data_IF_429895727045
#
_entry.id   IF_429895727045
#
_cell.length_a   1.000
_cell.length_b   1.000
_cell.length_c   1.000
_cell.angle_alpha   90.00
_cell.angle_beta   90.00
_cell.angle_gamma   90.00
#
_symmetry.space_group_name_H-M   'P 1'
#
loop_
_entity.id
_entity.type
_entity.pdbx_description
1 polymer ?
#
# COMPACT_ATOMS: atom_id res chain seq x y z
N UNK A 1 -16.02 -18.56 -17.00
CA UNK A 1 -14.85 -18.71 -15.64
C UNK A 1 -14.73 -17.96 -14.64
N UNK A 2 -15.73 -18.34 -13.70
CA UNK A 2 -15.92 -17.35 -12.27
C UNK A 2 -15.24 -17.40 -11.13
N UNK A 3 -13.67 -16.76 -11.29
CA UNK A 3 -12.99 -16.55 -9.89
C UNK A 3 -11.97 -15.43 -10.03
N UNK A 4 -12.95 -14.45 -9.99
CA UNK A 4 -11.88 -12.97 -9.48
C UNK A 4 -12.49 -12.20 -8.98
N UNK A 5 -13.38 -12.87 -7.54
CA UNK A 5 -14.20 -12.19 -6.49
C UNK A 5 -13.49 -12.83 -5.28
N UNK A 6 -12.04 -13.05 -5.03
CA UNK A 6 -11.99 -13.17 -3.31
C UNK A 6 -11.36 -11.29 -3.63
N UNK A 7 -12.20 -10.84 -2.90
CA UNK A 7 -11.68 -9.59 -2.31
C UNK A 7 -10.65 -10.01 -1.03
N UNK A 8 -9.02 -9.76 -1.59
CA UNK A 8 -8.10 -10.79 -0.68
C UNK A 8 -8.31 -9.06 0.34
N UNK A 9 -9.30 -9.70 1.46
CA UNK A 9 -9.43 -8.74 2.45
C UNK A 9 -7.95 -8.63 2.71
N UNK A 10 -6.66 -7.69 2.53
CA UNK A 10 -5.48 -7.94 3.49
C UNK A 10 -5.71 -7.17 4.34
N UNK A 11 -5.88 -8.16 5.77
CA UNK A 11 -6.16 -8.04 7.07
C UNK A 11 -4.37 -7.86 7.59
N UNK A 12 -3.95 -6.71 7.36
CA UNK A 12 -2.80 -6.19 7.61
C UNK A 12 -2.73 -5.28 9.24
N UNK A 13 -3.70 -5.60 10.31
CA UNK A 13 -4.19 -5.62 11.65
C UNK A 13 -3.15 -6.22 12.49
N UNK A 14 -2.59 -7.24 12.25
CA UNK A 14 -1.60 -7.66 13.42
C UNK A 14 -0.12 -7.04 12.83
N UNK A 15 0.02 -7.11 11.57
CA UNK A 15 1.34 -6.58 11.18
C UNK A 15 1.90 -4.99 11.84
N UNK A 16 0.58 -4.13 11.57
CA UNK A 16 0.37 -3.32 12.05
C UNK A 16 1.28 -3.14 13.92
N UNK A 17 0.20 -3.95 14.19
CA UNK A 17 0.30 -3.74 15.71
C UNK A 17 1.65 -4.00 16.11
N UNK A 18 2.12 -4.83 16.08
CA UNK A 18 3.61 -5.98 16.17
C UNK A 18 4.47 -4.73 15.94
N UNK A 19 4.57 -3.83 14.62
CA UNK A 19 5.12 -2.76 14.17
C UNK A 19 5.23 -1.67 15.79
N UNK A 20 3.37 -1.08 15.87
CA UNK A 20 3.52 0.01 16.90
C UNK A 20 3.94 -0.31 18.06
N UNK A 21 3.97 -1.83 18.46
CA UNK A 21 4.63 -2.06 19.72
C UNK A 21 6.17 -2.28 19.71
N UNK A 22 6.61 -2.29 18.52
CA UNK A 22 8.20 -2.57 18.49
C UNK A 22 8.70 -1.13 18.50
N UNK A 23 7.69 -0.27 18.33
CA UNK A 23 8.22 1.49 18.49
C UNK A 23 7.62 1.84 19.59
N UNK A 24 7.14 1.30 20.40
CA UNK A 24 6.82 1.73 22.14
C UNK A 24 5.89 1.76 22.01
N UNK A 25 4.26 1.93 21.60
CA UNK A 25 3.65 2.71 21.60
C UNK A 25 2.47 1.65 22.19
N UNK A 26 1.62 2.64 23.25
CA UNK A 26 1.11 1.57 24.30
C UNK A 26 -0.12 2.78 24.89
N UNK A 27 -0.99 1.70 25.08
CA UNK A 27 -2.58 2.36 25.89
C UNK A 27 -2.87 3.49 24.67
N UNK A 28 -3.69 4.29 24.82
CA UNK A 28 -4.55 5.40 23.86
C UNK A 28 -3.67 5.61 22.42
N UNK A 29 -2.18 6.08 23.01
CA UNK A 29 -1.73 6.27 21.94
C UNK A 29 -1.49 4.92 20.57
N UNK A 30 -1.33 3.67 21.15
CA UNK A 30 -1.35 2.73 20.32
C UNK A 30 -2.81 2.65 19.36
N UNK A 31 -3.77 2.62 19.92
CA UNK A 31 -5.08 2.53 19.26
C UNK A 31 -5.12 3.54 18.39
N UNK A 32 -4.56 4.98 18.43
CA UNK A 32 -4.70 6.01 17.47
C UNK A 32 -4.14 5.80 16.48
N UNK A 33 -2.81 5.55 16.59
CA UNK A 33 -1.92 5.18 15.40
C UNK A 33 -2.31 4.13 14.61
N UNK A 34 -2.47 2.78 15.21
CA UNK A 34 -3.14 1.67 14.95
C UNK A 34 -4.54 2.35 13.51
N UNK A 35 -5.49 2.58 14.24
CA UNK A 35 -6.67 3.63 12.88
C UNK A 35 -6.27 4.02 12.33
N UNK A 36 -4.89 5.22 12.61
CA UNK A 36 -4.65 5.46 11.46
C UNK A 36 -3.92 5.19 10.27
N UNK A 37 -2.95 4.17 10.60
CA UNK A 37 -2.50 3.93 9.79
C UNK A 37 -3.93 2.34 8.92
N UNK A 38 -4.60 1.95 9.55
CA UNK A 38 -5.11 0.89 9.25
C UNK A 38 -6.35 1.44 8.28
N UNK A 39 -6.67 2.82 8.34
CA UNK A 39 -7.30 3.70 7.30
C UNK A 39 -6.82 3.62 5.82
N UNK A 40 -4.84 4.38 6.35
CA UNK A 40 -4.44 4.68 5.06
C UNK A 40 -4.36 3.50 3.95
N UNK A 41 -4.34 2.62 4.69
CA UNK A 41 -3.48 1.18 4.27
C UNK A 41 -4.39 0.79 2.43
N UNK A 42 -5.82 0.50 2.46
CA UNK A 42 -6.70 0.80 1.81
C UNK A 42 -6.47 1.94 0.71
N UNK A 43 -6.26 2.87 0.97
CA UNK A 43 -5.58 4.17 -0.21
C UNK A 43 -4.49 3.87 -1.04
N UNK A 44 -3.52 3.46 0.04
CA UNK A 44 -2.17 2.85 -0.56
C UNK A 44 -2.09 1.76 -1.76
N UNK A 45 -2.45 0.68 -1.18
CA UNK A 45 -3.01 -0.39 -1.97
C UNK A 45 -3.46 -0.03 -3.92
N UNK A 46 -4.50 0.91 -3.19
CA UNK A 46 -5.35 1.35 -4.50
C UNK A 46 -4.29 2.30 -5.57
N UNK A 47 -3.70 2.61 -4.88
CA UNK A 47 -2.48 3.66 -5.94
C UNK A 47 -1.28 2.84 -6.07
N UNK A 48 -0.65 1.61 -5.36
CA UNK A 48 0.12 0.67 -5.80
C UNK A 48 -0.57 0.02 -7.06
N UNK A 49 -2.11 -0.36 -6.60
CA UNK A 49 -2.56 -1.24 -7.92
C UNK A 49 -2.68 -0.18 -9.33
N UNK A 50 -2.73 1.03 -9.27
CA UNK A 50 -2.89 1.82 -10.13
C UNK A 50 -1.42 2.20 -10.65
N UNK A 51 -0.49 2.37 -10.17
CA UNK A 51 0.74 2.48 -11.03
C UNK A 51 1.03 1.06 -11.43
N UNK A 52 0.96 -0.14 -10.75
CA UNK A 52 1.46 -1.27 -12.06
C UNK A 52 0.28 -1.08 -12.98
N UNK A 53 -0.71 -1.01 -12.80
CA UNK A 53 -1.89 -0.80 -14.41
C UNK A 53 -1.30 0.54 -15.11
N UNK A 54 -0.60 1.29 -14.71
CA UNK A 54 0.11 1.79 -15.64
C UNK A 54 1.20 1.42 -16.36
N UNK A 55 1.87 0.98 -15.64
CA UNK A 55 3.60 0.26 -15.98
C UNK A 55 2.90 -0.42 -16.88
N UNK A 56 1.76 -1.47 -16.91
CA UNK A 56 1.95 -2.38 -17.68
C UNK A 56 0.78 -1.88 -19.09
N UNK A 57 0.26 -0.98 -18.78
CA UNK A 57 -0.45 -0.83 -19.82
C UNK A 57 0.74 0.25 -20.86
N UNK A 58 1.80 0.95 -20.38
CA UNK A 58 2.79 1.52 -21.18
C UNK A 58 2.81 2.78 -21.09
N UNK A 59 1.98 3.51 -19.76
CA UNK A 59 1.61 4.80 -19.80
C UNK A 59 1.98 5.34 -18.36
N UNK A 60 3.11 4.51 -17.74
CA UNK A 60 4.00 5.01 -16.74
C UNK A 60 4.94 5.77 -17.35
N UNK A 61 4.97 7.02 -17.09
CA UNK A 61 6.35 7.83 -16.96
C UNK A 61 7.63 7.27 -17.18
N UNK A 62 8.14 7.38 -18.52
CA UNK A 62 9.50 6.43 -18.45
C UNK A 62 10.95 7.44 -19.14
N UNK A 63 12.16 7.59 -19.28
CA UNK A 63 12.47 7.95 -19.27
C UNK A 63 13.50 7.55 -20.17
N UNK A 64 13.38 7.89 -21.39
CA UNK A 64 14.44 7.43 -22.82
C UNK A 64 15.28 7.01 -22.67
N UNK A 65 16.13 6.31 -23.56
CA UNK A 65 17.84 6.30 -23.14
C UNK A 65 18.12 8.31 -24.14
N UNK A 66 17.30 8.90 -25.06
CA UNK A 66 17.76 10.20 -25.37
C UNK A 66 17.34 11.26 -24.62
N UNK A 67 16.68 10.80 -23.35
CA UNK A 67 16.47 12.10 -22.11
C UNK A 67 17.59 11.68 -21.09
N UNK A 68 18.53 10.82 -21.31
CA UNK A 68 19.28 10.51 -20.20
C UNK A 68 20.99 10.66 -20.83
N UNK A 69 21.47 10.58 -22.04
CA UNK A 69 22.78 10.34 -22.63
C UNK A 69 22.44 11.60 -23.81
N UNK A 70 22.29 13.12 -23.69
CA UNK A 70 22.44 14.08 -24.49
C UNK A 70 24.30 14.44 -24.31
#
# INVERSE_FOLDING_TARGET
MNTLQKEDNWDFSKEILDDLLRQGFTGEELEKQFYAIKNEIPNGIKAMLHEAQLVAEGKAEFQSYEDIFE
#
